data_IF_698135699236
#
_entry.id   IF_698135699236
#
_cell.length_a   1.000
_cell.length_b   1.000
_cell.length_c   1.000
_cell.angle_alpha   90.00
_cell.angle_beta   90.00
_cell.angle_gamma   90.00
#
_symmetry.space_group_name_H-M   'P 1'
#
loop_
_entity.id
_entity.type
_entity.pdbx_description
1 polymer ?
#
# COMPACT_ATOMS: atom_id res chain seq x y z
N UNK A 1 -3.18 3.45 1.40
CA UNK A 1 -3.53 4.70 1.66
C UNK A 1 -2.90 4.62 3.18
N UNK A 2 -1.89 5.76 3.70
CA UNK A 2 -1.63 6.21 4.71
C UNK A 2 -2.26 6.89 5.55
N UNK A 3 -2.10 7.39 7.25
CA UNK A 3 -2.03 8.98 7.68
C UNK A 3 -0.92 9.15 7.85
N UNK A 4 0.24 8.84 7.41
CA UNK A 4 1.59 9.58 8.07
C UNK A 4 2.21 10.13 6.53
N UNK A 5 2.37 11.79 6.70
CA UNK A 5 2.80 12.52 5.61
C UNK A 5 4.06 12.24 4.88
N UNK A 6 4.81 11.70 6.26
CA UNK A 6 6.35 11.40 5.87
C UNK A 6 6.70 10.17 5.39
N UNK A 7 5.67 9.23 4.76
CA UNK A 7 6.01 8.45 4.50
C UNK A 7 6.41 8.48 2.78
N UNK A 8 5.55 9.84 2.12
CA UNK A 8 5.64 9.88 1.01
C UNK A 8 6.81 10.83 0.33
N UNK A 9 7.14 10.30 -0.87
CA UNK A 9 8.01 10.78 -1.52
C UNK A 9 7.55 12.03 -2.38
N UNK A 10 6.20 11.59 -2.73
CA UNK A 10 5.79 13.17 -3.44
C UNK A 10 4.48 13.30 -2.92
N UNK A 11 4.01 14.17 -3.07
CA UNK A 11 3.08 14.50 -2.12
C UNK A 11 1.99 15.80 -2.32
N UNK A 12 0.56 15.47 -3.22
CA UNK A 12 -0.10 16.46 -4.08
C UNK A 12 -1.25 16.60 -3.01
N UNK A 13 -1.40 17.78 -2.43
CA UNK A 13 -2.69 18.19 -1.72
C UNK A 13 -3.91 17.91 -2.45
N UNK A 14 -4.90 17.28 -2.31
CA UNK A 14 -5.73 16.81 -2.87
C UNK A 14 -6.93 16.99 -1.51
N UNK A 15 -8.24 17.77 -1.94
CA UNK A 15 -9.25 17.79 -1.34
C UNK A 15 -10.76 16.82 -1.75
N UNK A 16 -11.18 16.08 -0.37
CA UNK A 16 -12.21 15.61 -1.06
C UNK A 16 -12.15 14.08 -1.05
N UNK A 17 -13.33 13.97 -0.87
CA UNK A 17 -13.64 12.00 -0.75
C UNK A 17 -13.35 11.56 0.68
N UNK A 18 -14.43 10.56 1.17
CA UNK A 18 -14.29 9.82 2.30
C UNK A 18 -13.57 8.39 1.93
N UNK A 19 -12.95 7.97 2.29
CA UNK A 19 -12.81 6.23 2.01
C UNK A 19 -12.89 5.58 3.11
N UNK A 20 -13.40 4.57 3.04
CA UNK A 20 -14.01 3.67 4.21
C UNK A 20 -12.64 2.60 4.26
N UNK A 21 -12.54 2.28 5.42
CA UNK A 21 -11.67 1.18 5.87
C UNK A 21 -11.36 -0.07 6.73
N UNK A 22 -12.90 -0.11 6.53
CA UNK A 22 -13.02 -1.32 7.61
C UNK A 22 -13.52 -1.20 9.32
N UNK A 23 -14.14 -1.58 9.78
CA UNK A 23 -14.93 -1.42 11.14
C UNK A 23 -15.71 -0.80 11.38
N UNK A 24 -16.57 -0.48 10.43
CA UNK A 24 -17.31 1.08 9.89
C UNK A 24 -16.55 2.65 10.70
N UNK A 25 -15.35 2.27 9.57
CA UNK A 25 -14.82 3.69 9.97
C UNK A 25 -14.61 4.12 9.37
N UNK A 26 -13.91 5.47 8.87
CA UNK A 26 -13.77 6.12 7.56
C UNK A 26 -13.24 7.32 7.71
N UNK A 27 -11.94 7.49 6.81
CA UNK A 27 -11.20 8.94 6.91
C UNK A 27 -11.35 10.28 5.51
N UNK A 28 -10.98 11.26 5.75
CA UNK A 28 -10.97 11.74 4.89
C UNK A 28 -9.73 12.13 3.84
N UNK A 29 -9.96 12.13 2.66
CA UNK A 29 -8.43 12.09 2.14
C UNK A 29 -7.92 13.09 1.73
N UNK A 30 -6.79 13.47 2.02
CA UNK A 30 -5.68 14.71 2.20
C UNK A 30 -5.19 14.75 1.21
N UNK A 31 -4.75 14.06 0.33
CA UNK A 31 -3.55 14.30 -0.58
C UNK A 31 -3.57 12.84 -1.25
N UNK A 32 -2.81 12.94 -2.17
CA UNK A 32 -2.57 11.49 -3.20
C UNK A 32 -1.09 11.50 -3.59
N UNK A 33 -0.32 10.38 -3.33
CA UNK A 33 1.08 10.47 -3.60
C UNK A 33 1.75 9.38 -4.13
N UNK A 34 2.92 9.00 -4.06
CA UNK A 34 4.06 7.98 -4.09
C UNK A 34 4.66 7.98 -2.43
N UNK A 35 4.63 6.96 -2.63
CA UNK A 35 5.23 6.23 -1.18
C UNK A 35 6.36 5.07 -1.27
N UNK A 36 7.09 5.14 -1.26
CA UNK A 36 8.33 4.46 -0.42
C UNK A 36 9.93 4.68 -0.34
N UNK A 37 11.42 3.55 -0.67
CA UNK A 37 12.40 4.51 -0.41
C UNK A 37 12.93 5.48 -1.25
N UNK A 38 12.31 4.89 -2.65
CA UNK A 38 12.94 6.26 -3.84
C UNK A 38 12.01 5.95 -4.74
N UNK A 39 12.12 6.96 -5.95
CA UNK A 39 11.16 6.36 -7.05
C UNK A 39 11.02 5.43 -8.06
N UNK A 40 12.51 4.57 -7.85
CA UNK A 40 11.96 3.57 -8.81
C UNK A 40 11.60 2.16 -7.37
N UNK A 41 11.47 2.41 -6.51
CA UNK A 41 11.04 1.86 -5.38
C UNK A 41 9.98 2.25 -4.61
N UNK A 42 8.68 2.42 -5.38
CA UNK A 42 8.02 2.94 -4.82
C UNK A 42 6.90 2.27 -5.24
N UNK A 43 5.48 3.27 -4.69
CA UNK A 43 3.83 2.72 -5.21
C UNK A 43 3.42 3.99 -5.32
N UNK A 44 2.73 3.88 -6.17
CA UNK A 44 1.56 4.83 -6.81
C UNK A 44 0.71 5.36 -6.47
N UNK A 45 -0.53 6.31 -6.58
CA UNK A 45 -1.71 6.77 -5.90
C UNK A 45 -1.98 6.62 -4.88
N UNK A 46 -0.93 6.22 -3.69
CA UNK A 46 -1.41 6.11 -2.51
C UNK A 46 -1.90 7.82 -1.56
N UNK A 47 -3.59 7.10 -1.22
CA UNK A 47 -4.05 8.11 -0.63
C UNK A 47 -3.33 8.43 1.10
N UNK A 48 -3.43 9.63 1.02
CA UNK A 48 -3.08 10.39 2.77
C UNK A 48 -4.18 10.62 2.98
N UNK A 49 -4.66 9.72 4.50
CA UNK A 49 -5.62 9.94 4.92
C UNK A 49 -5.74 10.31 6.14
N UNK A 50 -6.43 11.14 6.91
CA UNK A 50 -6.75 11.97 7.63
C UNK A 50 -7.12 11.10 8.93
N UNK A 51 -6.26 10.88 10.23
CA UNK A 51 -6.69 10.10 11.15
C UNK A 51 -6.65 8.16 11.03
N UNK A 52 -6.00 7.99 9.93
CA UNK A 52 -5.57 6.46 9.85
C UNK A 52 -4.53 6.18 10.50
N UNK A 53 -4.66 4.74 11.63
CA UNK A 53 -4.06 4.57 12.40
C UNK A 53 -2.68 3.50 11.42
N UNK A 54 -3.13 2.75 10.44
CA UNK A 54 -2.43 1.67 10.04
C UNK A 54 -2.68 2.03 8.60
N UNK A 55 -1.22 1.70 7.68
CA UNK A 55 -0.84 1.81 6.21
C UNK A 55 -1.82 0.83 5.53
N UNK A 56 -2.77 0.73 4.72
CA UNK A 56 -3.33 -0.22 3.88
C UNK A 56 -2.64 -0.24 2.71
N UNK A 57 -2.41 -1.25 2.02
CA UNK A 57 -1.97 -1.68 0.30
C UNK A 57 -3.02 -2.41 -0.11
N UNK A 58 -3.78 -1.33 -1.46
CA UNK A 58 -5.10 -1.82 -2.36
C UNK A 58 -4.33 -3.21 -3.12
N UNK A 59 -4.86 -4.15 -3.05
CA UNK A 59 -5.06 -5.25 -3.49
C UNK A 59 -4.93 -5.22 -5.33
N UNK A 60 -6.24 -4.11 -5.79
CA UNK A 60 -6.22 -3.81 -6.93
C UNK A 60 -5.17 -3.21 -7.84
N UNK A 61 -4.93 -2.18 -6.48
CA UNK A 61 -3.73 -1.02 -7.63
C UNK A 61 -2.73 -2.24 -7.76
N UNK A 62 -2.26 -3.10 -6.84
CA UNK A 62 -1.51 -3.60 -7.06
C UNK A 62 -1.14 -4.72 -8.66
N UNK A 63 -2.31 -5.21 -8.63
CA UNK A 63 -3.04 -6.34 -9.59
C UNK A 63 -3.07 -5.62 -11.10
N UNK A 64 -3.15 -3.96 -10.70
CA UNK A 64 -3.27 -3.19 -12.08
C UNK A 64 -2.19 -2.85 -12.96
N UNK A 65 -1.12 -3.07 -11.96
CA UNK A 65 0.82 -2.80 -12.10
C UNK A 65 1.14 -4.06 -12.87
N UNK A 66 0.26 -5.20 -13.22
CA UNK A 66 0.69 -6.45 -13.29
C UNK A 66 1.44 -7.10 -12.34
N UNK A 67 0.54 -6.99 -11.28
CA UNK A 67 1.04 -7.94 -10.28
C UNK A 67 0.39 -8.94 -9.58
N UNK A 68 0.73 -10.18 -9.68
CA UNK A 68 -0.46 -11.11 -8.86
C UNK A 68 -0.13 -11.45 -7.47
N UNK A 69 -0.91 -11.21 -6.43
CA UNK A 69 -1.29 -11.23 -5.21
C UNK A 69 -1.58 -12.30 -4.58
N UNK A 70 -0.89 -13.08 -4.16
CA UNK A 70 -1.54 -14.48 -3.37
C UNK A 70 -1.64 -14.62 -1.75
N UNK A 71 -2.59 -15.44 -1.20
CA UNK A 71 -2.89 -14.76 0.39
C UNK A 71 -3.03 -16.50 0.33
N UNK A 72 -2.51 -16.77 1.32
CA UNK A 72 -2.33 -18.55 2.36
C UNK A 72 -2.91 -18.24 3.89
N UNK A 73 -3.16 -19.54 4.40
CA UNK A 73 -3.43 -19.18 5.72
C UNK A 73 -2.34 -18.64 7.12
N UNK A 74 -1.25 -18.48 6.14
CA UNK A 74 0.35 -17.95 7.02
C UNK A 74 0.74 -16.88 6.06
N UNK A 75 0.48 -16.66 5.30
CA UNK A 75 1.57 -15.70 4.11
C UNK A 75 0.78 -15.09 3.25
N UNK A 76 0.88 -13.59 2.86
CA UNK A 76 1.02 -13.68 1.55
C UNK A 76 2.04 -13.11 0.46
N UNK A 77 1.71 -12.68 -0.81
CA UNK A 77 2.94 -13.10 -1.67
C UNK A 77 2.54 -12.06 -2.74
N UNK A 78 3.73 -11.01 -2.69
CA UNK A 78 2.86 -9.97 -4.46
C UNK A 78 4.14 -10.73 -5.44
N UNK A 79 3.50 -10.92 -6.48
CA UNK A 79 4.66 -11.10 -7.77
C UNK A 79 4.49 -10.75 -8.88
N UNK A 80 5.50 -9.76 -9.11
CA UNK A 80 5.62 -9.65 -10.47
C UNK A 80 5.22 -10.02 -11.72
N UNK A 81 4.76 -10.60 -12.83
CA UNK A 81 4.13 -11.22 -13.22
C UNK A 81 4.72 -11.51 -14.53
N UNK A 82 5.55 -10.40 -14.95
CA UNK A 82 6.84 -10.27 -15.91
C UNK A 82 7.82 -10.82 -15.56
N UNK A 83 8.33 -10.06 -14.43
CA UNK A 83 9.87 -10.93 -13.72
C UNK A 83 9.86 -12.13 -13.40
N UNK A 84 8.59 -12.68 -12.47
CA UNK A 84 8.74 -13.30 -11.77
C UNK A 84 8.50 -12.86 -10.33
N UNK A 85 9.07 -12.01 -10.53
CA UNK A 85 10.17 -11.81 -9.14
C UNK A 85 9.07 -11.62 -7.82
N UNK A 86 9.34 -11.72 -6.78
CA UNK A 86 8.48 -11.85 -5.25
C UNK A 86 8.90 -10.35 -4.97
N UNK A 87 7.74 -9.39 -4.92
CA UNK A 87 8.20 -8.03 -4.89
C UNK A 87 8.18 -7.83 -2.57
N UNK A 88 6.86 -8.35 -2.41
CA UNK A 88 6.32 -8.45 -1.10
C UNK A 88 6.16 -9.91 -1.02
N UNK A 89 6.92 -9.86 0.20
CA UNK A 89 6.08 -10.85 1.54
C UNK A 89 5.34 -10.32 2.77
N UNK A 90 4.08 -11.09 3.06
CA UNK A 90 3.12 -10.53 4.38
C UNK A 90 3.30 -11.51 5.13
N UNK A 91 2.88 -11.50 6.22
CA UNK A 91 3.19 -12.53 7.40
C UNK A 91 1.16 -11.83 7.73
N UNK A 92 0.86 -13.27 7.74
CA UNK A 92 -0.79 -12.94 8.21
C UNK A 92 -0.59 -12.82 9.67
N UNK A 93 -1.38 -11.47 10.26
CA UNK A 93 -1.42 -11.51 11.82
C UNK A 93 -3.30 -11.42 12.46
N UNK A 94 -3.96 -12.22 12.98
CA UNK A 94 -5.46 -12.28 13.11
C UNK A 94 -5.83 -12.18 11.31
N UNK A 95 -6.78 -11.27 11.22
CA UNK A 95 -7.43 -10.72 10.10
C UNK A 95 -6.66 -10.25 8.95
N UNK A 96 -5.37 -9.55 9.25
CA UNK A 96 -4.82 -8.83 7.81
C UNK A 96 -3.36 -9.71 7.70
N UNK A 97 -3.01 -9.30 6.73
CA UNK A 97 -1.72 -9.54 6.19
C UNK A 97 -0.66 -8.25 6.48
N UNK A 98 0.46 -8.36 7.24
CA UNK A 98 1.69 -7.16 7.10
C UNK A 98 2.95 -7.20 6.37
N UNK A 99 3.00 -6.13 5.86
CA UNK A 99 3.95 -6.37 5.03
C UNK A 99 5.03 -5.34 5.12
N UNK A 100 6.42 -5.30 5.39
CA UNK A 100 7.48 -3.87 5.65
C UNK A 100 7.50 -3.50 3.94
N UNK A 101 7.48 -2.02 4.05
CA UNK A 101 7.45 -1.23 3.06
C UNK A 101 8.79 -1.21 2.48
N UNK A 102 9.80 -1.38 3.71
CA UNK A 102 11.67 -1.09 3.10
C UNK A 102 12.09 -2.85 2.76
N UNK A 103 11.16 -3.30 2.47
CA UNK A 103 11.34 -4.89 2.02
C UNK A 103 11.72 -4.75 0.49
N UNK A 104 10.63 -3.92 -0.32
CA UNK A 104 10.95 -3.76 -1.52
C UNK A 104 11.85 -4.02 -2.21
N UNK A 105 11.99 -4.35 -3.19
CA UNK A 105 13.34 -4.93 -4.26
C UNK A 105 14.22 -3.54 -4.15
N UNK A 106 15.27 -3.53 -4.13
CA UNK A 106 15.81 -2.74 -5.11
C UNK A 106 16.33 -3.27 -6.04
N UNK A 107 16.42 -2.55 -6.79
CA UNK A 107 16.89 -2.59 -8.38
C UNK A 107 18.07 -1.93 -8.82
#
# INVERSE_FOLDING_TARGET
>A
MTGEKSNFLSLTVAEGGNVAFGNGKSGTIIGIGKIGESLSHSIDYVYLVDGLKRNLLSVSQLCDKDNLVVFSPTLCLVVNMNTRDVLLRGKRHKNAYKVCISSLPQK
#
